data_IF_315055283859
#
_entry.id   IF_315055283859
#
_cell.length_a   1.000
_cell.length_b   1.000
_cell.length_c   1.000
_cell.angle_alpha   90.00
_cell.angle_beta   90.00
_cell.angle_gamma   90.00
#
_symmetry.space_group_name_H-M   'P 1'
#
loop_
_entity.id
_entity.type
_entity.pdbx_description
1 polymer ?
#
# COMPACT_ATOMS: atom_id res chain seq x y z
N UNK A 1 -17.10 -16.02 -5.88
CA UNK A 1 -15.96 -15.56 -5.16
C UNK A 1 -15.48 -14.51 -6.89
N UNK A 2 -15.38 -13.01 -6.25
CA UNK A 2 -14.76 -12.76 -7.57
C UNK A 2 -13.20 -12.25 -7.12
N UNK A 3 -12.67 -12.51 -8.19
CA UNK A 3 -10.89 -12.50 -8.32
C UNK A 3 -10.58 -11.41 -8.39
N UNK A 4 -9.83 -10.18 -6.99
CA UNK A 4 -9.02 -9.44 -7.77
C UNK A 4 -7.75 -9.12 -8.44
N UNK A 5 -7.76 -8.88 -9.64
CA UNK A 5 -6.43 -8.75 -9.91
C UNK A 5 -5.61 -7.23 -9.88
N UNK A 6 -4.33 -7.66 -8.80
CA UNK A 6 -3.79 -6.39 -8.48
C UNK A 6 -2.01 -6.80 -8.49
N UNK A 7 -1.34 -5.68 -9.10
CA UNK A 7 -0.03 -5.97 -8.34
C UNK A 7 0.82 -6.61 -7.13
N UNK A 8 1.31 -7.59 -6.61
CA UNK A 8 2.09 -7.53 -5.50
C UNK A 8 2.14 -6.49 -4.44
N UNK A 9 2.94 -5.36 -5.16
CA UNK A 9 2.83 -4.20 -4.10
C UNK A 9 1.83 -3.68 -3.59
N UNK A 10 0.40 -3.37 -4.47
CA UNK A 10 -0.78 -2.91 -4.29
C UNK A 10 -1.17 -4.29 -3.26
N UNK A 11 -1.09 -5.07 -3.16
CA UNK A 11 -1.48 -6.54 -2.20
C UNK A 11 -0.87 -6.18 -0.95
N UNK A 12 0.64 -6.39 -0.83
CA UNK A 12 1.14 -5.67 0.57
C UNK A 12 0.91 -4.04 0.84
N UNK A 13 0.65 -3.23 -0.14
CA UNK A 13 -0.62 -1.69 0.20
C UNK A 13 -1.90 -2.22 0.96
N UNK A 14 -2.69 -2.93 0.67
CA UNK A 14 -3.66 -3.22 1.49
C UNK A 14 -3.84 -4.42 2.58
N UNK A 15 -2.61 -4.96 2.32
CA UNK A 15 -2.31 -5.40 3.70
C UNK A 15 -1.90 -4.79 5.07
N UNK A 16 -1.07 -3.64 5.30
CA UNK A 16 -0.50 -3.06 5.59
C UNK A 16 -1.62 -1.95 5.57
N UNK A 17 -2.56 -1.54 5.14
CA UNK A 17 -3.58 -0.41 5.61
C UNK A 17 -4.32 -1.28 6.91
N UNK A 18 -4.36 -3.17 6.16
CA UNK A 18 -5.76 -3.51 6.93
C UNK A 18 -5.00 -3.63 8.56
N UNK A 19 -3.44 -3.47 8.83
CA UNK A 19 -2.54 -3.36 9.72
C UNK A 19 -2.66 -2.53 10.91
N UNK A 20 -2.98 -1.17 9.69
CA UNK A 20 -3.37 0.12 10.84
C UNK A 20 -1.68 0.29 11.53
N UNK A 21 -0.95 0.75 10.95
CA UNK A 21 0.36 1.13 11.25
C UNK A 21 -0.36 2.76 11.83
N UNK A 22 0.37 3.06 12.72
CA UNK A 22 0.58 4.81 12.61
C UNK A 22 1.88 5.54 12.19
N UNK A 23 2.74 4.91 12.29
CA UNK A 23 3.80 5.25 11.55
C UNK A 23 4.48 4.61 9.94
N UNK A 24 4.98 4.90 9.17
CA UNK A 24 5.68 3.93 8.02
C UNK A 24 6.92 4.55 7.48
N UNK A 25 8.33 4.98 8.11
CA UNK A 25 9.04 5.16 7.60
C UNK A 25 9.58 4.75 6.01
N UNK A 26 9.38 5.54 5.22
CA UNK A 26 9.51 5.23 3.87
C UNK A 26 11.07 5.39 2.92
N UNK A 27 11.68 5.19 1.80
CA UNK A 27 12.71 5.39 1.19
C UNK A 27 12.37 4.67 -0.38
N UNK A 28 12.05 5.52 -1.39
CA UNK A 28 11.97 5.15 -2.52
C UNK A 28 13.03 4.48 -2.90
N UNK A 29 12.67 3.01 -3.42
CA UNK A 29 13.90 2.41 -4.22
C UNK A 29 12.91 1.37 -5.38
N UNK A 30 13.18 1.20 -6.34
CA UNK A 30 12.53 0.55 -7.62
C UNK A 30 13.07 -1.00 -7.49
N UNK A 31 12.18 -2.01 -7.42
CA UNK A 31 10.47 -1.91 -8.06
C UNK A 31 9.88 -1.69 -6.80
N UNK A 32 9.93 -1.21 -5.95
CA UNK A 32 9.40 -1.53 -4.06
C UNK A 32 8.28 -0.12 -4.58
N UNK A 33 8.96 0.94 -5.04
CA UNK A 33 8.29 2.31 -5.00
C UNK A 33 6.70 2.85 -4.86
N UNK A 34 5.71 1.54 -5.37
CA UNK A 34 4.69 1.99 -5.46
C UNK A 34 3.75 1.30 -4.59
N UNK A 35 4.19 0.80 -3.71
CA UNK A 35 3.55 0.19 -2.24
C UNK A 35 3.54 1.78 -1.50
N UNK A 36 4.84 2.04 -1.39
CA UNK A 36 4.38 4.11 -0.62
C UNK A 36 3.64 4.62 -0.92
N UNK A 37 3.67 5.17 -2.44
CA UNK A 37 2.40 5.79 -3.43
C UNK A 37 1.12 5.33 -3.00
N UNK A 38 0.86 3.97 -2.68
CA UNK A 38 -0.64 3.42 -2.49
C UNK A 38 -0.98 3.76 -1.01
N UNK A 39 -0.10 3.82 -0.16
CA UNK A 39 -0.11 3.70 1.35
C UNK A 39 -0.40 4.94 1.65
N UNK A 40 0.32 6.29 0.72
CA UNK A 40 0.06 7.35 0.95
C UNK A 40 -1.31 7.73 0.09
N UNK A 41 -1.78 7.03 -0.86
CA UNK A 41 -2.97 7.71 -1.15
C UNK A 41 -4.09 7.24 -0.02
N UNK A 42 -4.54 6.04 0.37
CA UNK A 42 -4.99 5.55 1.28
C UNK A 42 -5.24 6.50 2.45
N UNK A 43 -3.80 7.12 2.67
CA UNK A 43 -3.82 7.92 4.22
C UNK A 43 -4.64 9.03 3.52
N UNK A 44 -4.64 9.42 2.37
CA UNK A 44 -5.02 10.77 1.86
C UNK A 44 -6.26 10.89 1.72
N UNK A 45 -7.00 9.77 1.39
CA UNK A 45 -8.49 8.96 1.16
C UNK A 45 -9.21 8.78 2.50
N UNK A 46 -8.52 8.73 3.38
CA UNK A 46 -9.02 8.20 4.35
C UNK A 46 -9.30 6.98 4.63
N UNK A 47 -8.40 6.15 3.83
CA UNK A 47 -8.98 4.71 4.32
C UNK A 47 -8.36 3.96 5.11
#
# INVERSE_FOLDING_TARGET
MTLKIISTNRAVAEAVKLAKPQVIPVYPITPQTSISEYLAQFVANGE
#
